data_IF_239054096870
#
_entry.id   IF_239054096870
#
_cell.length_a   1.000
_cell.length_b   1.000
_cell.length_c   1.000
_cell.angle_alpha   90.00
_cell.angle_beta   90.00
_cell.angle_gamma   90.00
#
_symmetry.space_group_name_H-M   'P 1'
#
loop_
_entity.id
_entity.type
_entity.pdbx_description
1 polymer ?
#
# COMPACT_ATOMS: atom_id res chain seq x y z
N UNK A 1 -8.36 -5.26 -19.88
CA UNK A 1 -7.55 -4.68 -19.08
C UNK A 1 -6.00 -5.16 -18.91
N UNK A 2 -4.79 -4.44 -19.30
CA UNK A 2 -3.87 -5.34 -18.73
C UNK A 2 -3.40 -4.62 -17.48
N UNK A 3 -3.03 -5.85 -16.57
CA UNK A 3 -2.88 -5.83 -15.19
C UNK A 3 -1.45 -4.54 -15.25
N UNK A 4 -1.62 -3.50 -14.39
CA UNK A 4 -0.56 -2.96 -14.18
C UNK A 4 0.51 -3.76 -13.25
N UNK A 5 1.75 -4.09 -13.67
CA UNK A 5 2.48 -4.64 -12.26
C UNK A 5 3.50 -3.86 -12.43
N UNK A 6 4.26 -3.61 -10.82
CA UNK A 6 5.36 -3.11 -10.26
C UNK A 6 6.84 -3.69 -10.96
N UNK A 7 7.58 -3.09 -11.46
CA UNK A 7 8.48 -3.88 -11.47
C UNK A 7 9.58 -4.52 -10.39
N UNK A 8 10.30 -5.35 -11.00
CA UNK A 8 11.02 -6.36 -9.96
C UNK A 8 11.56 -5.25 -8.54
N UNK A 9 11.94 -5.79 -7.67
CA UNK A 9 13.00 -4.91 -6.68
C UNK A 9 14.40 -4.45 -7.16
N UNK A 10 15.11 -3.11 -7.21
CA UNK A 10 16.40 -2.97 -7.19
C UNK A 10 17.26 -3.89 -6.36
N UNK A 11 18.50 -4.58 -7.19
CA UNK A 11 19.08 -5.50 -6.45
C UNK A 11 19.83 -5.34 -5.47
N UNK A 12 19.96 -3.98 -5.06
CA UNK A 12 20.96 -3.21 -4.00
C UNK A 12 19.96 -2.89 -2.80
N UNK A 13 18.87 -2.80 -2.85
CA UNK A 13 17.79 -2.42 -1.88
C UNK A 13 17.52 -3.55 -0.70
N UNK A 14 18.22 -3.39 0.22
CA UNK A 14 18.16 -4.30 1.33
C UNK A 14 16.39 -4.75 1.90
N UNK A 15 16.43 -5.97 2.34
CA UNK A 15 14.59 -6.12 2.82
C UNK A 15 13.94 -5.14 3.95
N UNK A 16 13.01 -4.69 3.43
CA UNK A 16 12.20 -3.56 4.39
C UNK A 16 12.16 -3.72 5.86
N UNK A 17 12.32 -5.47 6.33
CA UNK A 17 12.30 -5.57 7.98
C UNK A 17 13.48 -5.53 8.63
N UNK A 18 14.51 -4.79 7.87
CA UNK A 18 16.01 -5.06 8.39
C UNK A 18 16.28 -3.78 8.38
N UNK A 19 17.29 -3.67 9.50
CA UNK A 19 18.12 -2.26 9.43
C UNK A 19 18.78 -1.91 8.21
N UNK A 20 18.87 -0.58 7.76
CA UNK A 20 19.13 -0.51 6.73
C UNK A 20 20.31 0.33 6.39
N UNK A 21 21.71 -0.14 6.45
CA UNK A 21 22.72 0.13 6.66
C UNK A 21 23.71 1.07 5.72
N UNK A 22 22.63 1.33 4.95
CA UNK A 22 22.60 2.72 4.16
C UNK A 22 22.46 1.77 2.20
N UNK A 23 22.21 1.43 2.14
CA UNK A 23 21.36 0.61 0.79
C UNK A 23 20.18 0.49 1.02
N UNK A 24 20.00 2.13 1.33
CA UNK A 24 18.11 2.36 1.73
C UNK A 24 17.23 1.83 0.45
N UNK A 25 16.46 0.51 0.84
CA UNK A 25 15.08 0.08 0.54
C UNK A 25 14.06 1.77 0.84
N UNK A 26 13.66 2.38 0.28
CA UNK A 26 12.59 3.18 0.43
C UNK A 26 11.54 2.66 1.74
N UNK A 27 11.26 1.55 1.53
CA UNK A 27 10.37 1.45 2.35
C UNK A 27 11.00 0.65 3.70
N UNK A 28 10.68 1.10 5.27
CA UNK A 28 10.92 0.37 6.83
C UNK A 28 9.66 -0.23 7.04
N UNK A 29 9.61 -1.47 6.95
CA UNK A 29 8.42 -1.90 7.63
C UNK A 29 8.41 -2.07 8.82
N UNK A 30 7.67 -2.07 9.42
CA UNK A 30 6.48 -1.64 10.69
C UNK A 30 5.92 -3.24 11.33
N UNK A 31 5.97 -3.35 12.35
CA UNK A 31 4.93 -4.22 12.72
C UNK A 31 3.59 -4.58 12.71
N UNK A 32 2.60 -5.96 12.88
CA UNK A 32 0.84 -5.03 13.16
C UNK A 32 1.07 -4.88 14.45
N UNK A 33 1.37 -4.94 15.14
CA UNK A 33 1.23 -4.28 16.81
C UNK A 33 1.78 -2.77 16.66
N UNK A 34 2.44 -2.25 15.79
CA UNK A 34 2.62 -0.52 16.14
C UNK A 34 1.40 -0.33 15.15
N UNK A 35 0.94 -0.69 14.02
CA UNK A 35 -0.42 -0.81 13.27
C UNK A 35 -1.37 -0.35 14.16
N UNK A 36 -2.01 -1.58 15.06
CA UNK A 36 -3.08 -1.58 16.23
C UNK A 36 -2.98 -0.36 17.06
N UNK A 37 -1.49 0.21 17.31
CA UNK A 37 -1.68 1.96 17.93
C UNK A 37 -1.74 3.22 16.80
N UNK A 38 -2.00 2.64 15.65
CA UNK A 38 -1.25 3.77 14.54
C UNK A 38 -3.03 4.57 14.18
N UNK A 39 -3.28 5.52 13.95
CA UNK A 39 -4.09 6.24 13.38
C UNK A 39 -4.05 6.28 11.84
N UNK A 40 -4.39 5.28 11.09
CA UNK A 40 -4.30 5.76 9.58
C UNK A 40 -6.01 5.75 9.27
N UNK A 41 -6.39 5.94 8.51
CA UNK A 41 -7.18 6.62 7.09
C UNK A 41 -7.25 5.73 5.68
N UNK A 42 -8.50 5.27 4.95
CA UNK A 42 -8.03 4.26 4.01
C UNK A 42 -8.40 5.68 2.73
N UNK A 43 -7.82 5.50 1.89
CA UNK A 43 -7.11 6.41 0.73
C UNK A 43 -7.66 6.39 -0.98
N UNK A 44 -7.25 4.96 -0.85
CA UNK A 44 -7.00 4.77 -2.40
C UNK A 44 -7.07 3.16 -2.16
N UNK A 45 -7.62 2.51 -3.91
CA UNK A 45 -7.17 1.24 -4.45
C UNK A 45 -6.06 0.91 -5.00
N UNK A 46 -5.39 -0.31 -4.97
CA UNK A 46 -4.43 -0.67 -6.25
C UNK A 46 -5.31 -1.77 -6.99
N UNK A 47 -4.94 -1.75 -8.23
CA UNK A 47 -5.20 -2.85 -8.99
C UNK A 47 -3.98 -4.36 -9.12
N UNK A 48 -3.31 -3.76 -8.66
CA UNK A 48 -1.72 -4.85 -8.69
C UNK A 48 -2.02 -5.20 -7.29
N UNK A 49 -1.97 -6.98 -7.27
CA UNK A 49 -2.10 -8.15 -6.07
C UNK A 49 -0.92 -7.19 -5.00
N UNK A 50 -0.95 -7.36 -3.91
CA UNK A 50 -0.74 -7.44 -2.52
C UNK A 50 0.95 -8.08 -2.38
N UNK A 51 1.20 -9.48 -3.18
CA UNK A 51 2.16 -10.30 -3.24
C UNK A 51 3.19 -8.97 -4.66
N UNK A 52 3.18 -8.97 -5.51
CA UNK A 52 3.60 -7.99 -6.43
C UNK A 52 3.93 -6.65 -6.10
N UNK A 53 3.18 -5.67 -5.50
CA UNK A 53 3.55 -4.78 -4.59
C UNK A 53 4.41 -5.14 -3.23
N UNK A 54 4.45 -5.92 -2.73
CA UNK A 54 5.41 -6.41 -1.90
C UNK A 54 6.51 -6.69 -2.11
N UNK A 55 6.63 -7.94 -3.36
CA UNK A 55 7.93 -8.12 -3.53
C UNK A 55 8.64 -6.95 -4.32
N UNK A 56 7.91 -5.96 -4.71
CA UNK A 56 8.61 -4.64 -5.02
C UNK A 56 9.45 -3.76 -3.92
N UNK A 57 8.66 -3.69 -3.16
CA UNK A 57 9.39 -3.53 -1.62
C UNK A 57 10.49 -4.51 -0.66
N UNK A 58 10.32 -5.66 -1.00
CA UNK A 58 10.80 -6.53 -0.12
C UNK A 58 10.08 -6.39 0.99
N UNK A 59 8.83 -6.22 1.08
CA UNK A 59 7.97 -6.07 2.09
C UNK A 59 7.83 -7.89 2.54
N UNK A 60 7.71 -7.88 4.30
CA UNK A 60 6.53 -9.31 4.29
C UNK A 60 5.28 -9.34 4.35
N UNK A 61 4.75 -10.06 4.13
CA UNK A 61 3.05 -10.15 4.17
C UNK A 61 2.25 -10.88 5.78
N UNK A 62 2.32 -9.99 6.42
CA UNK A 62 1.33 -10.70 7.47
C UNK A 62 -0.14 -10.79 7.49
N UNK A 63 0.26 -12.13 8.30
CA UNK A 63 -1.51 -13.05 8.00
C UNK A 63 -2.08 -12.41 9.44
N UNK A 64 -3.30 -12.53 9.51
CA UNK A 64 -4.30 -12.01 10.55
C UNK A 64 -5.39 -12.95 10.55
N UNK A 65 -6.16 -13.06 11.14
CA UNK A 65 -7.30 -13.74 11.45
C UNK A 65 -8.54 -12.06 12.37
N UNK A 66 -9.10 -10.99 11.75
CA UNK A 66 -9.75 -10.31 12.11
C UNK A 66 -11.29 -10.51 12.28
N UNK A 67 -12.37 -10.39 12.71
CA UNK A 67 -13.60 -10.49 12.65
C UNK A 67 -14.55 -10.62 11.28
N UNK A 68 -13.65 -9.84 10.17
CA UNK A 68 -14.36 -9.77 8.71
C UNK A 68 -13.57 -10.65 8.13
N UNK A 69 -12.65 -11.89 8.56
CA UNK A 69 -12.19 -12.94 7.53
C UNK A 69 -10.39 -12.69 7.88
N UNK A 70 -9.98 -13.74 6.72
CA UNK A 70 -8.00 -13.59 6.85
C UNK A 70 -8.08 -12.48 6.30
N UNK A 71 -6.77 -11.54 6.70
CA UNK A 71 -6.66 -10.07 6.42
C UNK A 71 -4.94 -10.24 6.07
N UNK A 72 -4.80 -10.34 4.74
CA UNK A 72 -3.25 -9.56 4.08
C UNK A 72 -2.98 -8.49 4.65
N UNK A 73 -1.56 -8.11 5.17
CA UNK A 73 -1.37 -6.89 5.32
C UNK A 73 0.13 -6.53 5.23
N UNK A 74 0.44 -5.49 4.56
CA UNK A 74 1.99 -5.31 4.79
C UNK A 74 2.18 -3.97 5.32
N UNK A 75 2.85 -3.13 6.44
CA UNK A 75 2.68 -2.04 7.23
C UNK A 75 4.25 -1.41 7.11
N UNK A 76 4.50 0.01 6.67
CA UNK A 76 5.66 0.35 6.33
C UNK A 76 5.68 1.36 6.18
N UNK A 77 7.02 2.45 6.49
CA UNK A 77 7.09 3.55 6.38
C UNK A 77 8.21 4.03 5.11
N UNK A 78 7.47 5.36 4.33
CA UNK A 78 8.62 5.75 3.73
C UNK A 78 8.34 6.93 3.57
N UNK A 79 9.66 7.78 4.05
CA UNK A 79 10.25 9.18 4.37
C UNK A 79 9.05 9.83 5.62
N UNK A 80 8.95 8.83 6.58
CA UNK A 80 8.56 9.87 7.64
C UNK A 80 7.33 9.17 7.70
N UNK A 81 6.35 8.90 6.31
CA UNK A 81 4.78 8.50 6.54
C UNK A 81 4.65 6.93 6.60
N UNK A 82 3.66 7.06 7.57
CA UNK A 82 3.12 5.46 7.61
C UNK A 82 2.00 5.16 6.74
N UNK A 83 2.03 3.75 5.89
CA UNK A 83 1.44 3.32 5.13
C UNK A 83 0.90 1.77 5.40
N UNK A 84 0.00 1.29 4.87
CA UNK A 84 -0.43 -0.07 5.04
C UNK A 84 -1.17 -0.46 3.47
N UNK A 85 -0.77 -1.49 3.23
CA UNK A 85 -1.04 -1.99 2.44
C UNK A 85 -2.36 -3.33 2.32
N UNK A 86 -3.46 -3.49 2.75
CA UNK A 86 -4.36 -4.78 2.85
C UNK A 86 -4.96 -5.45 1.60
N UNK A 87 -5.09 -6.76 1.76
CA UNK A 87 -6.34 -7.48 1.07
C UNK A 87 -7.35 -8.15 1.61
N UNK A 88 -8.61 -8.01 0.98
CA UNK A 88 -9.63 -8.54 2.13
C UNK A 88 -9.71 -9.80 1.11
N UNK A 89 -9.58 -10.88 1.53
CA UNK A 89 -10.33 -12.13 0.60
C UNK A 89 -12.27 -12.27 0.42
N UNK A 90 -12.68 -11.41 1.35
CA UNK A 90 -14.01 -11.62 1.00
C UNK A 90 -14.30 -10.56 -0.11
N UNK A 91 -13.67 -9.72 -0.28
CA UNK A 91 -13.99 -8.67 -1.53
C UNK A 91 -14.17 -9.35 -2.83
N UNK A 92 -15.02 -9.14 -3.38
CA UNK A 92 -15.32 -9.57 -5.24
C UNK A 92 -14.10 -8.89 -5.71
N UNK A 93 -13.73 -7.66 -5.64
CA UNK A 93 -12.75 -7.21 -6.61
C UNK A 93 -11.58 -7.49 -5.60
N UNK A 94 -10.05 -7.68 -6.49
CA UNK A 94 -8.94 -8.47 -6.07
C UNK A 94 -7.93 -7.06 -6.03
N UNK A 95 -8.56 -5.72 -5.32
CA UNK A 95 -8.07 -4.36 -5.07
C UNK A 95 -7.53 -4.64 -3.81
N UNK A 96 -6.20 -3.97 -3.91
CA UNK A 96 -5.37 -4.09 -2.39
C UNK A 96 -5.61 -2.40 -2.12
N UNK A 97 -6.03 -2.56 -0.99
CA UNK A 97 -6.14 -1.05 -0.16
C UNK A 97 -5.37 -0.32 0.57
N UNK A 98 -5.23 1.11 0.21
CA UNK A 98 -4.02 2.02 0.58
C UNK A 98 -4.72 2.93 1.24
N UNK A 99 -3.90 2.81 2.44
CA UNK A 99 -3.87 3.06 4.13
C UNK A 99 -2.64 4.12 4.61
N UNK A 100 -3.22 5.72 5.06
CA UNK A 100 -2.24 6.44 5.09
C UNK A 100 -2.37 6.94 6.66
N UNK A 101 -1.32 7.41 7.20
CA UNK A 101 -1.54 7.81 8.68
C UNK A 101 -2.06 9.19 8.52
N UNK A 102 -3.15 9.81 9.63
CA UNK A 102 -4.35 10.57 9.89
C UNK A 102 -3.40 11.73 10.12
N UNK A 103 -2.07 11.30 10.67
CA UNK A 103 -1.13 12.75 10.67
C UNK A 103 -0.58 13.49 9.31
N UNK A 104 -0.42 12.70 8.21
CA UNK A 104 -0.64 13.46 7.15
C UNK A 104 -1.67 14.32 6.37
N UNK A 105 -1.27 15.38 6.24
CA UNK A 105 -1.89 16.36 5.47
C UNK A 105 -2.58 16.47 4.25
N UNK A 106 -1.51 16.00 3.50
CA UNK A 106 -1.41 15.92 2.01
C UNK A 106 -1.37 14.55 1.08
N UNK A 107 -2.69 14.03 1.10
CA UNK A 107 -2.95 13.02 0.92
C UNK A 107 -2.16 12.52 -0.46
N UNK A 108 -2.61 13.29 -1.60
CA UNK A 108 -2.36 13.50 -3.11
C UNK A 108 -0.78 13.27 -3.01
N UNK A 109 0.42 13.75 -2.17
CA UNK A 109 1.56 13.90 -2.41
C UNK A 109 2.42 12.72 -1.48
N UNK A 110 1.13 12.01 -0.39
CA UNK A 110 1.54 10.59 -0.36
C UNK A 110 1.45 9.32 -0.88
N UNK A 111 0.41 9.56 -2.01
CA UNK A 111 -0.13 8.83 -2.36
C UNK A 111 0.59 8.60 -3.79
N UNK A 112 0.92 10.30 -4.37
CA UNK A 112 1.84 10.18 -5.53
C UNK A 112 3.30 9.23 -5.15
N UNK A 113 4.16 9.44 -3.82
CA UNK A 113 5.29 9.27 -3.61
C UNK A 113 5.18 7.94 -3.62
N UNK A 114 3.99 7.31 -2.51
CA UNK A 114 4.44 5.82 -2.90
C UNK A 114 3.92 4.79 -4.26
N UNK A 115 3.62 5.90 -5.07
CA UNK A 115 3.34 5.63 -6.46
C UNK A 115 4.83 5.45 -7.35
N UNK A 116 5.51 6.16 -7.06
CA UNK A 116 6.89 6.72 -7.66
C UNK A 116 7.53 5.33 -6.84
N UNK A 117 7.91 5.04 -5.43
CA UNK A 117 8.50 4.34 -5.30
C UNK A 117 8.34 2.97 -5.80
N UNK A 118 6.87 2.83 -5.79
CA UNK A 118 6.14 1.24 -6.60
C UNK A 118 6.56 1.03 -7.92
N UNK A 119 7.08 2.21 -8.59
CA UNK A 119 7.19 2.24 -10.21
C UNK A 119 6.10 2.37 -10.79
N UNK A 120 4.67 2.71 -10.66
CA UNK A 120 3.62 2.50 -10.96
C UNK A 120 3.05 3.69 -11.40
N UNK A 121 2.42 3.87 -12.26
CA UNK A 121 1.59 5.24 -12.56
C UNK A 121 0.14 5.32 -11.87
N UNK A 122 -0.21 6.58 -12.16
CA UNK A 122 -1.59 6.38 -11.48
C UNK A 122 -2.72 5.79 -12.02
N UNK A 123 -2.47 5.05 -13.30
CA UNK A 123 -3.60 4.53 -13.72
C UNK A 123 -3.74 3.04 -13.16
N UNK A 124 -2.55 2.56 -12.37
CA UNK A 124 -3.18 1.94 -10.88
C UNK A 124 -4.14 2.26 -9.89
N UNK A 125 -4.78 2.56 -9.92
CA UNK A 125 -5.41 3.57 -9.11
C UNK A 125 -6.57 3.35 -9.52
N UNK A 126 -7.45 2.33 -8.79
CA UNK A 126 -8.94 1.35 -8.90
C UNK A 126 -9.90 2.45 -8.00
N UNK A 127 -9.52 3.43 -7.30
CA UNK A 127 -10.73 3.66 -6.55
C UNK A 127 -10.11 5.05 -5.52
N UNK A 128 -10.72 6.27 -5.33
CA UNK A 128 -9.81 7.02 -4.17
C UNK A 128 -11.18 7.27 -3.36
N UNK A 129 -10.58 7.59 -2.03
CA UNK A 129 -11.35 7.43 -0.82
C UNK A 129 -11.33 8.87 -0.32
N UNK A 130 -12.39 9.68 0.29
CA UNK A 130 -12.06 10.92 1.11
C UNK A 130 -12.42 10.59 2.08
N UNK A 131 -12.25 11.55 3.16
CA UNK A 131 -11.72 11.49 4.52
C UNK A 131 -13.10 11.18 5.18
N UNK A 132 -14.68 11.50 4.55
CA UNK A 132 -16.02 10.94 4.77
C UNK A 132 -16.30 9.29 4.52
N UNK A 133 -15.15 8.96 3.94
CA UNK A 133 -15.40 7.58 3.41
C UNK A 133 -16.13 7.10 2.17
N UNK A 134 -16.15 8.70 1.79
CA UNK A 134 -17.11 8.84 -0.06
C UNK A 134 -15.98 7.80 -0.66
N UNK A 135 -16.41 6.87 -1.91
CA UNK A 135 -15.78 6.61 -3.10
C UNK A 135 -15.95 6.84 -4.43
N UNK A 136 -15.08 7.25 -5.06
CA UNK A 136 -15.17 7.65 -6.02
C UNK A 136 -14.20 6.76 -6.97
N UNK A 137 -15.09 5.50 -7.86
CA UNK A 137 -14.97 4.45 -8.80
C UNK A 137 -14.08 4.89 -9.66
N UNK A 138 -12.76 4.58 -10.54
CA UNK A 138 -11.87 5.14 -11.27
C UNK A 138 -12.34 4.42 -12.42
N UNK A 139 -13.05 2.65 -12.02
CA UNK A 139 -12.89 2.43 -13.40
C UNK A 139 -14.03 2.43 -13.83
N UNK A 140 -15.19 3.18 -13.91
CA UNK A 140 -16.14 4.13 -14.83
C UNK A 140 -15.74 5.37 -15.92
N UNK A 141 -14.47 5.76 -15.22
CA UNK A 141 -13.80 6.97 -16.18
C UNK A 141 -13.10 6.31 -17.37
N UNK A 142 -13.31 6.05 -18.42
CA UNK A 142 -12.96 5.54 -19.77
C UNK A 142 -14.37 5.77 -20.68
N UNK A 143 -14.56 6.63 -21.64
CA UNK A 143 -15.50 6.46 -22.31
C UNK A 143 -15.25 5.13 -23.65
#
# INVERSE_FOLDING_TARGET
>A
MLAVEPPGPEPDWEPAPHYQGGKCNPALQSSMWEYAASSLRLVAGLSPSLDLLAARLRLTVERSWEDLGPVQAAMFRIQGIDFALHRLESNPRPDVFVWIGRTQTDTDAALALLLDVLGIGTEAITFRADDEGTFVDLHTSQP
#
